data_IF_147122936451
#
_entry.id   IF_147122936451
#
_cell.length_a   1.000
_cell.length_b   1.000
_cell.length_c   1.000
_cell.angle_alpha   90.00
_cell.angle_beta   90.00
_cell.angle_gamma   90.00
#
_symmetry.space_group_name_H-M   'P 1'
#
loop_
_entity.id
_entity.type
_entity.pdbx_description
1 polymer ?
#
# COMPACT_ATOMS: atom_id res chain seq x y z
N UNK A 1 4.04 -40.25 -28.91
CA UNK A 1 3.42 -38.92 -29.37
C UNK A 1 3.68 -38.12 -27.95
N UNK A 2 3.68 -36.50 -28.25
CA UNK A 2 4.37 -36.10 -27.51
C UNK A 2 2.66 -35.52 -26.49
N UNK A 3 2.96 -35.91 -25.22
CA UNK A 3 2.10 -35.37 -23.86
C UNK A 3 2.41 -34.14 -23.48
N UNK A 4 0.96 -33.05 -23.85
CA UNK A 4 1.23 -31.79 -23.65
C UNK A 4 0.16 -31.10 -22.66
N UNK A 5 -0.75 -32.01 -21.78
CA UNK A 5 -1.60 -31.98 -20.95
C UNK A 5 -0.81 -31.19 -19.85
N UNK A 6 -0.11 -30.65 -19.68
CA UNK A 6 0.48 -29.26 -18.48
C UNK A 6 0.02 -28.26 -18.55
N UNK A 7 -1.06 -27.85 -18.76
CA UNK A 7 -1.50 -26.39 -18.28
C UNK A 7 -0.69 -25.57 -17.46
N UNK A 8 -0.20 -24.55 -17.57
CA UNK A 8 0.90 -23.97 -16.74
C UNK A 8 0.20 -23.62 -15.48
N UNK A 9 0.40 -23.82 -14.44
CA UNK A 9 -0.15 -23.55 -13.39
C UNK A 9 -0.15 -22.54 -12.93
N UNK A 10 -1.41 -21.69 -13.01
CA UNK A 10 -1.97 -20.46 -12.09
C UNK A 10 -1.46 -20.15 -11.30
N UNK A 11 -0.54 -20.20 -10.64
CA UNK A 11 0.00 -20.03 -8.95
C UNK A 11 0.27 -18.18 -8.95
N UNK A 12 -0.28 -17.50 -9.84
CA UNK A 12 0.77 -15.89 -9.92
C UNK A 12 -0.80 -15.22 -9.74
N UNK A 13 -2.10 -15.45 -9.36
CA UNK A 13 -3.09 -14.97 -9.16
C UNK A 13 -3.01 -14.08 -8.19
N UNK A 14 -2.52 -14.84 -7.32
CA UNK A 14 -2.93 -14.33 -6.02
C UNK A 14 -1.36 -13.48 -5.32
N UNK A 15 -0.34 -13.48 -5.86
CA UNK A 15 1.08 -12.87 -5.81
C UNK A 15 1.10 -11.52 -6.75
N UNK A 16 0.29 -11.56 -7.39
CA UNK A 16 -0.14 -10.13 -8.52
C UNK A 16 -0.92 -9.25 -7.84
N UNK A 17 -2.24 -9.85 -7.02
CA UNK A 17 -2.74 -9.04 -6.40
C UNK A 17 -2.49 -8.84 -4.90
N UNK A 18 -1.33 -9.16 -4.61
CA UNK A 18 -1.07 -9.36 -3.03
C UNK A 18 0.72 -7.62 -3.75
N UNK A 19 0.94 -7.83 -5.01
CA UNK A 19 1.72 -7.34 -5.49
C UNK A 19 1.19 -5.31 -5.58
N UNK A 20 -0.36 -5.50 -6.54
CA UNK A 20 -0.81 -4.64 -6.61
C UNK A 20 -1.18 -3.54 -5.42
N UNK A 21 -1.46 -4.95 -4.60
CA UNK A 21 -2.30 -4.37 -3.08
C UNK A 21 -0.93 -3.04 -2.27
N UNK A 22 0.54 -3.89 -2.23
CA UNK A 22 1.43 -3.49 -1.61
C UNK A 22 1.53 -1.70 -1.94
N UNK A 23 1.88 -2.13 -3.79
CA UNK A 23 2.41 -0.54 -4.14
C UNK A 23 1.05 0.88 -4.08
N UNK A 24 -0.08 -0.11 -4.11
CA UNK A 24 -1.08 0.69 -3.47
C UNK A 24 -0.95 1.58 -2.33
N UNK A 25 -0.14 0.30 -1.22
CA UNK A 25 -0.35 1.40 0.15
C UNK A 25 0.57 1.80 -0.12
N UNK A 26 1.78 1.26 -0.31
CA UNK A 26 3.11 2.29 -0.84
C UNK A 26 2.69 3.90 -0.93
N UNK A 27 1.82 3.67 -2.61
CA UNK A 27 1.54 4.97 -3.05
C UNK A 27 0.34 6.18 -1.91
N UNK A 28 -0.08 5.51 -1.28
CA UNK A 28 -1.08 6.33 -0.18
C UNK A 28 -0.18 6.70 0.78
N UNK A 29 0.71 5.74 1.47
CA UNK A 29 1.87 6.71 2.28
C UNK A 29 2.39 7.96 2.18
N UNK A 30 3.09 7.54 0.41
CA UNK A 30 3.60 8.98 0.22
C UNK A 30 2.62 9.94 -0.06
N UNK A 31 1.60 9.65 0.04
CA UNK A 31 0.49 11.02 -0.90
C UNK A 31 0.57 11.94 0.70
N UNK A 32 0.26 10.82 2.06
CA UNK A 32 -0.20 11.13 2.90
C UNK A 32 1.19 11.83 3.64
N UNK A 33 2.20 11.61 3.18
CA UNK A 33 3.82 12.41 3.68
C UNK A 33 3.54 13.75 3.08
N UNK A 34 3.56 13.89 1.48
CA UNK A 34 3.46 15.13 1.17
C UNK A 34 2.41 16.11 1.42
N UNK A 35 1.21 15.15 1.99
CA UNK A 35 0.07 16.05 2.53
C UNK A 35 0.13 16.68 3.68
N UNK A 36 0.88 16.04 4.58
CA UNK A 36 1.44 16.26 5.75
C UNK A 36 2.28 17.09 6.45
N UNK A 37 3.00 17.11 5.34
CA UNK A 37 4.23 18.73 4.92
C UNK A 37 3.36 19.67 4.48
N UNK A 38 2.36 19.41 3.62
CA UNK A 38 2.17 20.98 3.13
C UNK A 38 0.61 20.74 4.60
N UNK A 39 0.27 20.20 4.79
CA UNK A 39 -1.00 21.09 6.07
C UNK A 39 -0.17 21.53 7.29
N UNK A 40 1.27 20.74 7.46
CA UNK A 40 1.90 21.74 8.63
C UNK A 40 2.63 22.86 8.30
N UNK A 41 2.35 23.57 7.46
CA UNK A 41 2.70 24.62 6.54
C UNK A 41 1.23 25.84 6.82
N UNK A 42 0.33 25.17 7.61
CA UNK A 42 -1.04 26.01 7.67
C UNK A 42 -1.34 26.20 9.21
N UNK A 43 -2.07 27.35 9.46
CA UNK A 43 -2.54 26.86 10.48
C UNK A 43 -3.74 26.28 10.92
N UNK A 44 -4.31 25.26 9.73
CA UNK A 44 -5.43 24.30 10.31
C UNK A 44 -4.60 22.88 11.22
N UNK A 45 -4.39 23.05 12.51
CA UNK A 45 -3.77 21.89 13.21
C UNK A 45 -4.89 20.73 13.47
N UNK A 46 -5.80 20.82 13.14
CA UNK A 46 -6.76 19.46 13.19
C UNK A 46 -6.47 18.85 12.05
N UNK A 47 -6.15 19.40 10.98
CA UNK A 47 -6.20 18.84 9.15
C UNK A 47 -4.66 18.35 9.16
N UNK A 48 -3.65 18.62 9.80
CA UNK A 48 -2.53 18.41 10.06
C UNK A 48 -2.21 16.84 10.99
N UNK A 49 -2.90 16.97 11.89
CA UNK A 49 -3.10 16.03 13.12
C UNK A 49 -3.93 14.45 12.21
N UNK A 50 -4.98 14.76 11.68
CA UNK A 50 -5.75 13.95 10.77
C UNK A 50 -5.20 12.91 9.75
N UNK A 51 -3.90 13.99 9.47
CA UNK A 51 -3.82 13.55 8.44
C UNK A 51 -2.32 12.72 8.62
N UNK A 52 -1.79 12.90 10.03
CA UNK A 52 -0.68 12.45 10.80
C UNK A 52 -1.20 11.28 10.90
N UNK A 53 -2.36 10.98 11.74
CA UNK A 53 -3.05 9.84 12.17
C UNK A 53 -3.07 8.98 10.59
N UNK A 54 -3.80 9.07 9.77
CA UNK A 54 -4.18 8.75 8.55
C UNK A 54 -2.75 7.87 7.90
N UNK A 55 -1.55 8.99 8.41
CA UNK A 55 -0.57 8.35 7.64
C UNK A 55 0.29 7.06 8.71
N UNK A 56 0.34 7.13 10.15
CA UNK A 56 0.71 6.10 11.02
C UNK A 56 -0.43 4.81 10.49
N UNK A 57 -1.43 5.15 10.43
CA UNK A 57 -2.25 3.83 10.16
C UNK A 57 -1.94 3.21 8.72
N UNK A 58 -1.39 3.53 7.39
CA UNK A 58 -0.88 3.31 6.43
C UNK A 58 0.52 2.57 6.54
N UNK A 59 1.23 3.27 7.16
CA UNK A 59 2.26 2.66 7.88
C UNK A 59 2.01 1.12 8.47
N UNK A 60 1.09 1.02 9.22
CA UNK A 60 1.00 -0.06 10.30
C UNK A 60 0.11 -1.00 9.32
N UNK A 61 -0.54 -0.57 8.23
CA UNK A 61 -0.94 -1.64 7.16
C UNK A 61 0.55 -2.38 6.29
N UNK A 62 1.11 -1.47 5.82
CA UNK A 62 2.35 -1.91 5.26
C UNK A 62 3.09 -2.81 6.23
N UNK A 63 3.53 -2.22 7.14
CA UNK A 63 4.89 -3.39 7.96
C UNK A 63 3.16 -4.95 8.81
N UNK A 64 2.07 -4.60 8.50
CA UNK A 64 1.39 -5.78 8.81
C UNK A 64 1.18 -6.45 7.81
N UNK A 65 1.60 -6.40 6.38
CA UNK A 65 1.76 -7.32 4.85
C UNK A 65 3.07 -7.53 4.71
N UNK A 66 3.85 -6.64 5.16
CA UNK A 66 5.54 -7.15 4.94
C UNK A 66 5.37 -8.69 5.99
N UNK A 67 5.07 -9.19 6.79
CA UNK A 67 4.49 -10.13 7.72
C UNK A 67 3.77 -11.54 7.01
N UNK A 68 2.89 -10.97 6.85
CA UNK A 68 2.12 -12.36 6.43
C UNK A 68 3.08 -13.05 4.82
#
# INVERSE_FOLDING_TARGET
MVDTTSFPDMEDDEDVRTATQHETLTFIEQMLEQLNAMAKKTDRLLLAYMIEMALVEAREALHSEARV
#
